data_IF_423819139104
#
_entry.id   IF_423819139104
#
_cell.length_a   1.000
_cell.length_b   1.000
_cell.length_c   1.000
_cell.angle_alpha   90.00
_cell.angle_beta   90.00
_cell.angle_gamma   90.00
#
_symmetry.space_group_name_H-M   'P 1'
#
loop_
_entity.id
_entity.type
_entity.pdbx_description
1 polymer ?
#
# COMPACT_ATOMS: atom_id res chain seq x y z
N UNK A 1 4.11 -8.53 31.81
CA UNK A 1 4.00 -10.22 31.41
C UNK A 1 4.45 -10.48 30.09
N UNK A 2 4.99 -11.27 29.65
CA UNK A 2 5.16 -11.60 27.94
C UNK A 2 3.95 -11.32 27.26
N UNK A 3 2.80 -12.20 27.62
CA UNK A 3 1.88 -12.42 26.56
C UNK A 3 1.20 -10.99 26.64
N UNK A 4 1.31 -9.91 27.17
CA UNK A 4 0.88 -8.74 26.95
C UNK A 4 1.57 -8.19 25.37
N UNK A 5 2.87 -8.07 25.51
CA UNK A 5 3.94 -7.91 24.71
C UNK A 5 3.46 -8.71 23.58
N UNK A 6 3.53 -9.99 23.28
CA UNK A 6 3.18 -10.90 22.20
C UNK A 6 1.93 -10.12 21.61
N UNK A 7 0.69 -9.69 22.36
CA UNK A 7 -0.74 -9.51 22.05
C UNK A 7 0.09 -8.16 21.30
N UNK A 8 0.44 -7.47 21.96
CA UNK A 8 0.54 -5.97 21.03
C UNK A 8 1.46 -6.20 19.75
N UNK A 9 2.58 -6.68 19.75
CA UNK A 9 3.25 -7.37 18.50
C UNK A 9 2.44 -7.48 17.72
N UNK A 10 1.56 -8.33 17.42
CA UNK A 10 0.51 -9.24 16.82
C UNK A 10 -0.45 -7.52 16.16
N UNK A 11 -0.96 -7.05 17.09
CA UNK A 11 -1.68 -5.98 17.19
C UNK A 11 -1.29 -4.93 16.14
N UNK A 12 0.45 -4.67 15.93
CA UNK A 12 1.23 -3.68 15.48
C UNK A 12 1.60 -4.36 14.00
N UNK A 13 2.04 -5.37 14.37
CA UNK A 13 1.92 -6.32 13.01
C UNK A 13 0.58 -5.98 11.77
N UNK A 14 -0.51 -6.38 12.45
CA UNK A 14 -1.91 -6.18 11.84
C UNK A 14 -1.95 -4.96 11.60
N UNK A 15 -1.90 -3.76 12.71
CA UNK A 15 -1.82 -2.64 11.39
C UNK A 15 -1.07 -1.72 10.65
N UNK A 16 -0.03 -2.73 10.61
CA UNK A 16 0.98 -2.58 9.51
C UNK A 16 0.75 -3.22 7.70
N UNK A 17 -0.19 -4.72 7.93
CA UNK A 17 0.01 -5.33 7.63
C UNK A 17 -1.29 -4.71 6.42
N UNK A 18 -2.41 -4.45 6.88
CA UNK A 18 -3.54 -4.21 6.12
C UNK A 18 -3.64 -2.26 5.63
N UNK A 19 -2.87 -1.77 6.02
CA UNK A 19 -2.47 -0.37 5.01
C UNK A 19 -1.31 -0.85 4.16
N UNK A 20 -0.49 -1.93 4.00
CA UNK A 20 0.56 -2.55 3.01
C UNK A 20 -0.19 -3.24 1.98
N UNK A 21 -1.44 -4.10 2.31
CA UNK A 21 -2.19 -4.83 1.14
C UNK A 21 -2.94 -3.60 0.71
N UNK A 22 -3.47 -2.73 1.08
CA UNK A 22 -4.21 -1.71 -0.09
C UNK A 22 -3.43 -1.18 -0.64
N UNK A 23 -1.88 -0.67 0.02
CA UNK A 23 -0.84 0.15 -0.95
C UNK A 23 -0.99 -1.15 -2.49
N UNK A 24 -0.07 -2.08 -2.05
CA UNK A 24 -0.06 -3.51 -3.33
C UNK A 24 -1.11 -3.56 -4.22
N UNK A 25 -2.51 -3.51 -3.64
CA UNK A 25 -3.68 -3.47 -4.30
C UNK A 25 -3.87 -1.92 -5.33
N UNK A 26 -3.42 -1.47 -4.69
CA UNK A 26 -3.36 0.41 -5.63
C UNK A 26 -2.05 0.75 -6.75
N UNK A 27 -1.13 -0.05 -6.30
CA UNK A 27 0.12 -0.58 -7.11
C UNK A 27 -0.31 -1.22 -7.82
N UNK A 28 -1.49 -2.08 -8.48
CA UNK A 28 -0.99 -3.43 -9.38
C UNK A 28 -2.13 -3.13 -10.05
N UNK A 29 -3.10 -2.23 -9.51
CA UNK A 29 -4.25 -1.58 -10.10
C UNK A 29 -3.24 -0.23 -11.47
N UNK A 30 -3.25 1.00 -10.80
CA UNK A 30 -1.93 1.91 -11.37
C UNK A 30 -1.39 0.77 -12.48
N UNK A 31 -0.32 -0.37 -11.85
CA UNK A 31 0.21 -0.99 -13.18
C UNK A 31 -0.38 -1.69 -14.77
N UNK A 32 -2.22 -1.19 -14.48
CA UNK A 32 -2.69 -1.79 -15.40
C UNK A 32 -3.38 -0.74 -16.29
N UNK A 33 -3.22 0.59 -15.41
CA UNK A 33 -3.33 1.78 -16.58
C UNK A 33 -3.07 1.74 -17.84
N UNK A 34 -1.72 1.37 -18.23
CA UNK A 34 -1.67 1.36 -19.01
C UNK A 34 -2.29 1.01 -20.59
N UNK A 35 -2.67 -0.69 -20.36
CA UNK A 35 -3.29 -1.62 -20.90
C UNK A 35 -4.88 -1.09 -21.02
N UNK A 36 -5.17 -0.84 -19.89
CA UNK A 36 -6.90 -0.31 -19.79
C UNK A 36 -6.73 0.94 -20.30
N UNK A 37 -6.05 1.79 -20.92
CA UNK A 37 -6.17 2.99 -21.48
C UNK A 37 -6.31 2.92 -22.48
N UNK A 38 -5.79 1.61 -23.25
CA UNK A 38 -5.81 1.82 -24.93
C UNK A 38 -7.32 1.24 -25.04
N UNK A 39 -8.03 1.00 -24.30
CA UNK A 39 -9.39 0.36 -24.29
C UNK A 39 -10.27 1.21 -23.65
N UNK A 40 -10.09 2.28 -23.48
CA UNK A 40 -11.02 3.43 -22.96
C UNK A 40 -11.54 3.72 -24.61
N UNK A 41 -13.04 4.45 -24.03
CA UNK A 41 -13.63 5.10 -25.55
C UNK A 41 -13.64 6.43 -24.50
N UNK A 42 -13.85 7.56 -25.69
CA UNK A 42 -13.90 9.09 -24.95
C UNK A 42 -14.81 8.88 -23.73
N UNK A 43 -16.10 8.23 -24.20
CA UNK A 43 -17.21 8.14 -22.80
C UNK A 43 -16.51 7.82 -21.53
N UNK A 44 -15.55 6.73 -21.39
CA UNK A 44 -15.20 6.22 -20.13
C UNK A 44 -13.52 7.38 -19.91
N UNK A 45 -12.99 8.08 -20.87
CA UNK A 45 -11.65 8.43 -20.25
C UNK A 45 -11.58 9.37 -18.97
N UNK A 46 -12.61 9.85 -18.69
CA UNK A 46 -12.93 10.75 -17.47
C UNK A 46 -12.90 9.72 -16.59
N UNK A 47 -13.66 9.00 -16.29
CA UNK A 47 -14.16 7.71 -15.00
C UNK A 47 -12.18 7.01 -14.59
N UNK A 48 -11.77 6.96 -15.54
CA UNK A 48 -10.20 6.22 -15.97
C UNK A 48 -9.31 7.37 -15.16
N UNK A 49 -9.66 8.67 -15.45
CA UNK A 49 -8.59 9.46 -15.16
C UNK A 49 -8.98 9.97 -13.53
N UNK A 50 -10.44 10.08 -13.29
CA UNK A 50 -10.52 9.63 -11.82
C UNK A 50 -10.32 8.37 -10.73
N UNK A 51 -10.80 7.56 -11.86
CA UNK A 51 -10.14 6.48 -11.23
C UNK A 51 -8.14 6.09 -10.88
N UNK A 52 -8.06 6.58 -11.46
CA UNK A 52 -6.14 6.57 -11.16
C UNK A 52 -5.95 7.61 -10.41
N UNK A 53 -6.42 8.84 -10.15
CA UNK A 53 -6.51 9.77 -9.39
C UNK A 53 -6.52 9.40 -7.82
N UNK A 54 -7.59 8.51 -7.34
CA UNK A 54 -8.33 7.85 -6.28
C UNK A 54 -7.24 6.81 -6.09
N UNK A 55 -6.81 6.01 -6.74
CA UNK A 55 -5.33 4.97 -6.66
C UNK A 55 -4.19 5.37 -6.16
N UNK A 56 -3.88 6.72 -6.72
CA UNK A 56 -2.60 7.40 -6.27
C UNK A 56 -2.81 7.91 -5.39
N UNK A 57 -3.81 8.54 -4.86
CA UNK A 57 -4.26 9.10 -3.35
C UNK A 57 -4.30 8.08 -2.14
N UNK A 58 -5.35 7.07 -2.55
CA UNK A 58 -5.30 5.69 -1.72
C UNK A 58 -3.45 4.82 -1.77
N UNK A 59 -3.01 5.15 -2.82
CA UNK A 59 -1.54 4.18 -2.55
C UNK A 59 -0.55 5.03 -2.03
N UNK A 60 -0.80 6.64 -2.32
CA UNK A 60 -0.19 7.32 -0.87
C UNK A 60 -0.16 7.08 0.41
N UNK A 61 -1.48 7.55 0.85
CA UNK A 61 -2.43 7.38 2.21
C UNK A 61 -1.94 5.80 2.59
N UNK A 62 -1.68 4.85 2.16
CA UNK A 62 -1.95 4.00 2.82
C UNK A 62 0.04 3.52 2.92
N UNK A 63 0.64 3.88 2.20
CA UNK A 63 1.93 4.31 2.67
C UNK A 63 2.16 5.15 3.67
N UNK A 64 1.41 6.06 3.82
CA UNK A 64 1.46 7.00 4.75
C UNK A 64 1.57 5.83 6.30
N UNK A 65 0.28 5.18 6.43
CA UNK A 65 -0.18 4.55 7.36
C UNK A 65 0.67 3.30 7.69
N UNK A 66 1.43 2.81 6.69
CA UNK A 66 2.02 1.94 6.93
C UNK A 66 3.88 2.26 7.74
N UNK A 67 4.01 3.78 6.93
CA UNK A 67 5.01 4.42 7.83
C UNK A 67 5.12 4.66 9.27
N UNK A 68 3.69 4.73 9.66
CA UNK A 68 3.53 5.27 10.98
C UNK A 68 3.36 3.55 11.83
N UNK A 69 3.30 2.91 11.28
CA UNK A 69 3.32 1.60 12.06
C UNK A 69 4.67 0.91 12.32
N UNK A 70 5.50 1.14 11.09
CA UNK A 70 6.93 0.44 10.90
C UNK A 70 7.92 0.63 12.44
N UNK A 71 8.22 1.78 13.00
CA UNK A 71 8.34 2.17 14.39
C UNK A 71 8.55 0.84 15.47
N UNK A 72 6.99 0.51 15.48
CA UNK A 72 6.61 -0.48 16.46
C UNK A 72 6.86 -1.94 16.05
N UNK A 73 7.34 -2.44 15.24
CA UNK A 73 7.48 -3.61 14.47
C UNK A 73 8.37 -4.34 14.93
N UNK A 74 8.89 -5.33 15.29
CA UNK A 74 10.07 -6.13 15.75
C UNK A 74 10.22 -7.34 14.96
N UNK A 75 11.62 -8.30 15.28
CA UNK A 75 12.14 -9.13 14.59
C UNK A 75 11.19 -9.39 12.67
N UNK A 76 11.17 -10.28 12.18
CA UNK A 76 10.75 -10.89 10.82
C UNK A 76 9.67 -9.90 10.18
N UNK A 77 8.45 -9.46 11.16
CA UNK A 77 7.37 -8.94 10.44
C UNK A 77 7.70 -7.89 10.63
N UNK A 78 8.67 -6.45 11.17
CA UNK A 78 9.87 -5.57 10.78
C UNK A 78 10.22 -5.50 9.45
N UNK A 79 11.29 -6.69 9.00
CA UNK A 79 12.05 -6.79 7.59
C UNK A 79 10.80 -7.07 6.48
N UNK A 80 10.27 -7.81 6.84
CA UNK A 80 8.93 -8.19 6.01
C UNK A 80 8.51 -7.15 4.89
N UNK A 81 7.91 -6.20 6.29
CA UNK A 81 7.09 -5.06 5.96
C UNK A 81 7.42 -4.06 5.74
N UNK A 82 8.92 -3.60 6.09
CA UNK A 82 9.79 -2.71 5.38
C UNK A 82 10.15 -3.13 4.07
N UNK A 83 10.44 -4.52 3.94
CA UNK A 83 11.46 -4.28 2.61
C UNK A 83 9.92 -4.25 1.47
N UNK A 84 8.39 -5.14 1.79
CA UNK A 84 7.36 -4.87 0.80
C UNK A 84 7.44 -2.59 1.01
N UNK A 85 7.26 -2.60 2.39
CA UNK A 85 7.00 -0.91 2.02
C UNK A 85 8.04 -0.06 1.10
N UNK A 86 9.63 -0.59 0.92
CA UNK A 86 10.17 0.30 0.15
C UNK A 86 10.19 -0.03 -1.26
N UNK A 87 9.93 -0.92 -1.35
CA UNK A 87 9.86 -1.74 -2.79
C UNK A 87 8.13 -0.83 -3.65
N UNK A 88 7.28 -0.93 -2.52
CA UNK A 88 6.02 0.13 -3.34
C UNK A 88 6.56 1.52 -3.16
N UNK A 89 7.37 2.07 -2.52
CA UNK A 89 7.57 3.50 -2.36
C UNK A 89 8.74 3.73 -3.71
N UNK A 90 9.97 2.93 -4.36
CA UNK A 90 10.08 2.53 -5.52
C UNK A 90 9.34 3.12 -6.63
N UNK A 91 8.73 2.23 -6.59
CA UNK A 91 7.70 2.30 -7.58
C UNK A 91 6.83 3.49 -7.60
N UNK A 92 6.73 4.23 -6.58
CA UNK A 92 5.55 5.66 -6.74
C UNK A 92 6.48 6.59 -6.77
N UNK A 93 7.72 6.34 -6.84
CA UNK A 93 8.85 7.31 -7.08
C UNK A 93 9.07 7.69 -8.86
N UNK A 94 8.64 6.79 -9.42
CA UNK A 94 8.59 6.60 -11.41
C UNK A 94 7.60 7.76 -11.78
#
# INVERSE_FOLDING_TARGET
SGAQGEALGRAYERAAEVPLATATAAARALALLPEVSKRAWEMTASDLAVGSELLETGLAGALGNVAVNLPELQGEAAARIERAYLELRALKAQ
#
